data_IF_986053751355
#
_entry.id   IF_986053751355
#
_cell.length_a   1.000
_cell.length_b   1.000
_cell.length_c   1.000
_cell.angle_alpha   90.00
_cell.angle_beta   90.00
_cell.angle_gamma   90.00
#
_symmetry.space_group_name_H-M   'P 1'
#
loop_
_entity.id
_entity.type
_entity.pdbx_description
1 polymer ?
#
# COMPACT_ATOMS: atom_id res chain seq x y z
N UNK A 1 -3.61 3.97 -0.02
CA UNK A 1 -3.62 2.78 0.17
C UNK A 1 -4.68 1.70 0.55
N UNK A 2 -5.62 2.07 1.47
CA UNK A 2 -6.87 1.56 1.79
C UNK A 2 -7.55 1.24 0.84
N UNK A 3 -8.21 1.66 -0.29
CA UNK A 3 -8.58 1.03 -1.41
C UNK A 3 -8.40 -0.01 -1.84
N UNK A 4 -6.54 -0.27 -2.18
CA UNK A 4 -6.20 -1.36 -2.52
C UNK A 4 -5.34 -2.42 -1.31
N UNK A 5 -6.18 -2.67 -0.21
CA UNK A 5 -5.49 -3.28 0.67
C UNK A 5 -7.21 -4.12 0.95
N UNK A 6 -8.61 -3.12 0.68
CA UNK A 6 -9.78 -3.79 0.52
C UNK A 6 -9.89 -4.59 -0.80
N UNK A 7 -9.84 -3.71 -1.79
CA UNK A 7 -10.74 -4.15 -3.41
C UNK A 7 -9.16 -4.36 -3.98
N UNK A 8 -7.86 -4.23 -4.00
CA UNK A 8 -6.86 -4.42 -5.02
C UNK A 8 -6.48 -6.23 -5.52
N UNK A 9 -6.75 -6.94 -4.22
CA UNK A 9 -7.11 -8.37 -4.53
C UNK A 9 -7.93 -8.87 -6.04
N UNK A 10 -9.19 -8.04 -5.52
CA UNK A 10 -10.77 -8.45 -6.26
C UNK A 10 -10.52 -7.08 -7.76
N UNK A 11 -9.46 -6.76 -8.13
CA UNK A 11 -9.66 -5.82 -9.24
C UNK A 11 -10.01 -6.58 -10.43
N UNK A 12 -9.17 -7.68 -10.62
CA UNK A 12 -9.60 -8.40 -11.89
C UNK A 12 -11.12 -9.10 -11.84
N UNK A 13 -11.75 -9.07 -10.70
CA UNK A 13 -13.11 -9.60 -10.49
C UNK A 13 -14.71 -8.27 -10.77
N UNK A 14 -13.87 -7.26 -10.19
CA UNK A 14 -14.31 -5.75 -10.16
C UNK A 14 -14.54 -5.50 -11.47
N UNK A 15 -14.14 -6.10 -12.59
CA UNK A 15 -13.44 -5.59 -13.97
C UNK A 15 -14.01 -6.53 -14.55
N UNK A 16 -14.61 -7.61 -14.19
CA UNK A 16 -15.69 -8.71 -15.26
C UNK A 16 -16.79 -7.90 -14.30
N UNK A 17 -16.76 -8.05 -13.56
CA UNK A 17 -18.48 -8.30 -13.00
C UNK A 17 -18.93 -6.48 -13.63
N UNK A 18 -18.24 -5.48 -13.68
CA UNK A 18 -18.20 -4.30 -14.51
C UNK A 18 -18.54 -4.37 -16.13
N UNK A 19 -17.45 -5.53 -16.93
CA UNK A 19 -18.00 -6.11 -18.32
C UNK A 19 -19.28 -6.75 -18.61
N UNK A 20 -19.36 -7.70 -17.53
CA UNK A 20 -20.83 -8.68 -17.87
C UNK A 20 -21.99 -7.59 -17.62
N UNK A 21 -21.99 -7.46 -16.25
CA UNK A 21 -23.35 -6.54 -16.13
C UNK A 21 -23.57 -4.92 -16.67
N UNK A 22 -22.74 -4.35 -17.24
CA UNK A 22 -22.17 -3.01 -17.43
C UNK A 22 -22.58 -1.79 -16.54
N UNK A 23 -22.86 -2.27 -15.05
CA UNK A 23 -23.18 -1.52 -14.21
C UNK A 23 -21.42 -1.16 -13.38
N UNK A 24 -20.52 -0.57 -13.07
CA UNK A 24 -19.78 -0.23 -12.42
C UNK A 24 -20.06 -0.19 -10.83
N UNK A 25 -19.01 -1.14 -10.30
CA UNK A 25 -19.23 -1.91 -9.14
C UNK A 25 -18.96 -0.42 -8.02
N UNK A 26 -19.47 -0.52 -6.88
CA UNK A 26 -18.83 0.74 -5.93
C UNK A 26 -17.94 0.89 -5.85
N UNK A 27 -16.84 -0.51 -5.18
CA UNK A 27 -15.75 0.02 -5.22
C UNK A 27 -15.01 -0.05 -6.15
N UNK A 28 -15.35 0.16 -7.60
CA UNK A 28 -14.45 0.90 -8.93
C UNK A 28 -14.76 2.16 -8.73
N UNK A 29 -16.01 2.68 -8.01
CA UNK A 29 -16.27 4.35 -8.38
C UNK A 29 -15.49 4.74 -6.79
N UNK A 30 -15.57 4.15 -5.97
CA UNK A 30 -14.46 4.96 -4.75
C UNK A 30 -13.30 4.41 -5.00
N UNK A 31 -12.34 3.92 -5.94
CA UNK A 31 -11.09 4.09 -6.42
C UNK A 31 -10.21 5.22 -6.41
N UNK A 32 -9.84 5.44 -5.09
CA UNK A 32 -8.80 7.22 -5.02
C UNK A 32 -8.38 6.97 -6.67
N UNK A 33 -8.46 8.62 -7.57
CA UNK A 33 -7.70 8.05 -8.51
C UNK A 33 -6.09 8.51 -8.23
N UNK A 34 -5.06 7.91 -9.00
CA UNK A 34 -4.01 7.07 -8.74
C UNK A 34 -3.23 8.49 -9.48
N UNK A 35 -2.34 9.40 -8.70
CA UNK A 35 -1.47 10.53 -9.43
C UNK A 35 -1.03 10.05 -10.11
N UNK A 36 0.18 10.09 -10.91
CA UNK A 36 1.40 9.44 -11.55
C UNK A 36 2.30 9.56 -10.50
N UNK A 37 2.18 10.70 -9.70
CA UNK A 37 3.55 11.21 -8.34
C UNK A 37 3.78 9.95 -7.64
N UNK A 38 2.34 9.29 -6.93
CA UNK A 38 1.91 8.36 -6.10
C UNK A 38 2.30 6.93 -6.05
N UNK A 39 2.36 6.76 -7.68
CA UNK A 39 2.37 5.30 -8.15
C UNK A 39 4.40 5.05 -7.95
N UNK A 40 5.14 5.76 -8.16
CA UNK A 40 6.43 5.78 -7.53
C UNK A 40 6.46 5.42 -6.10
N UNK A 41 5.78 6.21 -5.51
CA UNK A 41 5.85 5.97 -4.09
C UNK A 41 4.99 4.64 -3.47
N UNK A 42 4.13 4.30 -4.22
CA UNK A 42 3.30 3.04 -3.80
C UNK A 42 4.02 1.80 -4.08
N UNK A 43 5.23 1.84 -5.07
CA UNK A 43 5.81 0.96 -5.73
C UNK A 43 7.17 0.49 -4.46
N UNK A 44 7.85 2.16 -4.06
CA UNK A 44 8.69 1.59 -2.66
C UNK A 44 8.27 1.34 -1.79
N UNK A 45 6.71 1.51 -1.08
CA UNK A 45 6.05 0.84 -0.41
C UNK A 45 6.37 -0.40 -0.71
N UNK A 46 5.93 -1.37 -1.95
CA UNK A 46 5.61 -2.49 -2.09
C UNK A 46 7.20 -3.28 -1.88
N UNK A 47 8.24 -2.41 -2.24
CA UNK A 47 9.42 -3.17 -2.53
C UNK A 47 10.46 -3.02 -1.02
N UNK A 48 9.80 -1.85 -0.44
CA UNK A 48 10.23 -1.97 1.29
C UNK A 48 9.20 -2.71 2.06
N UNK A 49 8.23 -3.38 1.50
CA UNK A 49 7.23 -4.00 2.81
C UNK A 49 7.94 -5.88 3.39
N UNK A 50 8.38 -6.25 2.13
CA UNK A 50 9.23 -6.99 2.97
C UNK A 50 10.44 -7.16 3.75
N UNK A 51 10.68 -6.03 4.28
CA UNK A 51 12.09 -6.17 5.10
C UNK A 51 11.98 -5.69 6.61
N UNK A 52 10.41 -5.88 6.52
CA UNK A 52 9.79 -5.70 7.98
C UNK A 52 10.03 -6.59 9.08
N UNK A 53 10.66 -6.30 10.04
CA UNK A 53 10.96 -7.33 11.21
C UNK A 53 9.54 -8.07 12.09
N UNK A 54 9.85 -9.43 12.10
CA UNK A 54 8.33 -9.78 12.00
C UNK A 54 8.21 -10.15 13.55
N UNK A 55 7.56 -9.93 15.03
CA UNK A 55 7.87 -10.49 16.04
C UNK A 55 6.54 -10.80 16.25
N UNK A 56 5.89 -10.57 17.62
CA UNK A 56 4.51 -10.58 18.29
C UNK A 56 3.42 -10.31 17.21
N UNK A 57 3.73 -9.06 16.03
CA UNK A 57 2.91 -8.79 15.04
C UNK A 57 3.53 -7.96 14.00
N UNK A 58 3.27 -7.41 12.89
CA UNK A 58 3.92 -6.62 11.95
C UNK A 58 4.44 -5.71 12.25
N UNK A 59 5.76 -5.21 12.14
CA UNK A 59 6.52 -3.97 12.93
C UNK A 59 6.70 -2.81 11.61
N UNK A 60 6.79 -1.52 11.43
CA UNK A 60 6.86 -0.80 10.95
C UNK A 60 8.16 -1.30 10.03
N UNK A 61 8.38 -0.53 8.93
CA UNK A 61 9.55 -0.75 7.84
C UNK A 61 10.74 0.39 8.53
N UNK A 62 11.40 -0.12 8.94
CA UNK A 62 12.86 0.49 9.22
C UNK A 62 13.28 0.97 8.60
N UNK A 63 13.75 2.63 9.38
CA UNK A 63 14.27 3.77 8.84
C UNK A 63 15.82 3.62 8.25
N UNK A 64 15.84 2.54 8.36
CA UNK A 64 17.33 2.20 7.52
C UNK A 64 17.25 1.57 6.34
N UNK A 65 16.20 0.49 6.57
CA UNK A 65 15.53 0.19 4.97
C UNK A 65 14.89 1.68 3.97
N UNK A 66 14.45 2.04 4.23
CA UNK A 66 13.82 3.68 3.56
C UNK A 66 15.07 4.63 2.94
N UNK A 67 16.04 4.55 3.85
CA UNK A 67 17.75 5.04 3.72
C UNK A 67 18.50 4.26 2.83
N UNK A 68 18.63 2.62 2.90
CA UNK A 68 19.57 1.95 2.06
C UNK A 68 18.70 2.00 0.81
N UNK A 69 17.14 2.20 0.60
CA UNK A 69 16.28 2.04 -0.72
C UNK A 69 16.53 3.86 -1.41
N UNK A 70 16.74 4.60 -1.05
CA UNK A 70 16.88 6.04 -1.18
C UNK A 70 18.54 6.30 -2.00
N UNK A 71 19.03 5.41 -1.05
CA UNK A 71 20.29 5.20 -1.56
C UNK A 71 20.30 4.64 -2.92
N UNK A 72 20.13 3.34 -2.74
CA UNK A 72 20.13 2.38 -3.74
C UNK A 72 19.37 3.14 -5.18
N UNK A 73 18.34 3.37 -5.01
CA UNK A 73 18.08 4.22 -6.49
C UNK A 73 18.04 5.82 -6.70
N UNK A 74 19.00 6.30 -5.90
CA UNK A 74 19.32 7.79 -5.89
C UNK A 74 18.11 8.53 -5.56
N UNK A 75 17.46 8.09 -4.96
CA UNK A 75 16.28 8.95 -4.33
C UNK A 75 16.97 10.69 -3.99
N UNK A 76 16.87 11.74 -4.95
CA UNK A 76 17.14 12.90 -4.29
C UNK A 76 16.23 13.60 -3.01
N UNK A 77 14.87 13.23 -2.90
CA UNK A 77 13.88 13.94 -2.33
C UNK A 77 13.65 12.90 -1.07
N UNK A 78 14.57 12.62 -0.53
CA UNK A 78 14.66 11.60 0.66
C UNK A 78 13.48 11.45 1.44
N UNK A 79 12.76 13.04 2.04
CA UNK A 79 11.87 13.33 3.00
C UNK A 79 10.67 13.44 2.51
N UNK A 80 10.47 13.69 1.25
CA UNK A 80 8.81 13.10 0.64
C UNK A 80 8.79 11.34 0.39
N UNK A 81 10.13 10.82 0.06
CA UNK A 81 9.97 9.45 -0.14
C UNK A 81 9.30 9.06 1.39
N UNK A 82 10.07 9.46 2.41
CA UNK A 82 9.91 8.83 4.00
C UNK A 82 8.66 8.85 4.73
N UNK A 83 8.19 10.53 3.76
CA UNK A 83 6.92 10.63 4.81
C UNK A 83 5.63 9.74 3.93
N UNK A 84 6.18 9.55 2.45
CA UNK A 84 5.25 9.12 1.71
C UNK A 84 5.34 7.69 2.19
N UNK A 85 6.21 7.30 2.32
CA UNK A 85 6.31 5.42 2.37
C UNK A 85 5.91 5.06 4.33
N UNK A 86 6.06 6.37 5.14
CA UNK A 86 5.55 6.12 6.40
C UNK A 86 3.86 6.64 6.66
N UNK A 87 3.74 6.87 5.38
CA UNK A 87 1.48 7.31 5.30
C UNK A 87 0.90 6.26 5.07
N UNK A 88 1.35 5.62 3.60
CA UNK A 88 1.61 3.95 3.51
C UNK A 88 1.43 3.14 4.22
N UNK A 89 2.75 2.54 5.31
CA UNK A 89 2.75 1.96 6.31
C UNK A 89 1.75 1.91 7.01
N UNK A 90 1.50 3.17 7.99
CA UNK A 90 0.54 3.42 8.96
C UNK A 90 -0.57 2.91 8.57
N UNK A 91 -1.30 3.12 7.39
CA UNK A 91 -2.28 2.50 6.90
C UNK A 91 -2.38 1.05 6.93
N UNK A 92 -1.22 0.18 5.85
CA UNK A 92 -0.76 -0.95 6.26
C UNK A 92 -0.85 -1.84 7.53
N UNK A 93 -0.01 -1.23 8.47
CA UNK A 93 -0.30 -1.63 9.78
C UNK A 93 -1.56 -1.49 10.55
N UNK A 94 -2.45 -0.54 10.33
CA UNK A 94 -3.69 -0.47 10.76
C UNK A 94 -4.60 -1.42 10.44
N UNK A 95 -4.50 -1.49 8.97
CA UNK A 95 -5.18 -2.32 8.36
C UNK A 95 -5.01 -4.14 8.76
N UNK A 96 -3.63 -4.63 9.22
CA UNK A 96 -3.04 -5.80 9.22
C UNK A 96 -3.30 -5.96 10.72
N UNK A 97 -3.25 -5.15 11.61
CA UNK A 97 -4.09 -5.11 13.02
C UNK A 97 -5.66 -5.48 13.46
N UNK A 98 -6.13 -4.84 12.59
CA UNK A 98 -7.89 -5.20 12.08
C UNK A 98 -7.64 -6.56 11.87
N UNK A 99 -7.21 -7.31 10.88
CA UNK A 99 -7.20 -8.24 10.56
C UNK A 99 -7.29 -9.55 11.92
N UNK A 100 -5.96 -9.05 12.54
CA UNK A 100 -5.63 -9.92 13.44
C UNK A 100 -7.08 -10.37 14.48
N UNK A 101 -7.17 -9.31 15.00
CA UNK A 101 -8.23 -8.97 16.30
C UNK A 101 -9.46 -9.40 15.35
N UNK A 102 -10.06 -10.37 14.16
CA UNK A 102 -10.70 -10.69 13.93
C UNK A 102 -10.67 -12.46 13.46
N UNK A 103 -9.35 -12.67 14.26
CA UNK A 103 -8.88 -14.01 13.54
C UNK A 103 -8.87 -14.73 15.17
N UNK A 104 -9.28 -13.91 16.29
CA UNK A 104 -9.28 -14.40 17.96
C UNK A 104 -10.69 -14.60 18.37
#
# INVERSE_FOLDING_TARGET
MQWQLDWGAYLPTLLEEEAESGETPQALLDMPPLDPDNARWYQAFNDLNPSRVAGFGPGSIPVSEILAYAQLLQVDDRDTLFRRIRACDHTWLQHAADQQKTDT
#
